data_IF_916516438377
#
_entry.id   IF_916516438377
#
_cell.length_a   1.000
_cell.length_b   1.000
_cell.length_c   1.000
_cell.angle_alpha   90.00
_cell.angle_beta   90.00
_cell.angle_gamma   90.00
#
_symmetry.space_group_name_H-M   'P 1'
#
loop_
_entity.id
_entity.type
_entity.pdbx_description
1 polymer ?
#
# COMPACT_ATOMS: atom_id res chain seq x y z
N UNK A 1 2.08 3.95 23.53
CA UNK A 1 2.82 3.80 24.72
C UNK A 1 3.92 4.46 25.17
N UNK A 2 4.99 4.58 24.45
CA UNK A 2 6.30 5.21 24.52
C UNK A 2 6.01 6.32 25.10
N UNK A 3 4.84 7.47 24.72
CA UNK A 3 4.61 8.73 24.92
C UNK A 3 4.00 8.87 26.02
N UNK A 4 3.30 8.27 26.41
CA UNK A 4 3.20 8.18 28.37
C UNK A 4 3.88 7.83 29.10
N UNK A 5 4.65 7.06 29.09
CA UNK A 5 5.92 6.76 29.65
C UNK A 5 6.84 7.85 29.70
N UNK A 6 6.86 8.18 28.68
CA UNK A 6 7.85 9.68 29.48
C UNK A 6 7.02 10.92 29.66
N UNK A 7 5.84 10.92 29.76
CA UNK A 7 4.95 12.00 30.71
C UNK A 7 4.16 11.49 30.96
N UNK A 8 3.83 10.63 32.23
CA UNK A 8 2.57 9.54 32.90
C UNK A 8 1.36 10.79 33.04
N UNK A 9 1.86 12.08 33.35
CA UNK A 9 0.52 13.06 33.66
C UNK A 9 -0.25 13.39 32.55
N UNK A 10 -0.07 12.83 30.99
CA UNK A 10 -1.09 12.72 29.71
C UNK A 10 -1.38 10.86 30.07
N UNK A 11 -1.36 10.39 30.66
CA UNK A 11 -1.93 9.11 30.74
C UNK A 11 -3.42 9.25 30.79
N UNK A 12 -4.29 8.43 30.28
CA UNK A 12 -5.92 8.23 29.67
C UNK A 12 -6.50 9.75 29.11
N UNK A 13 -5.21 10.74 28.82
CA UNK A 13 -5.06 12.38 27.90
C UNK A 13 -5.37 11.69 26.56
N UNK A 14 -4.73 11.09 25.90
CA UNK A 14 -3.67 10.46 24.77
C UNK A 14 -4.30 9.59 24.36
N UNK A 15 -5.23 9.73 22.66
CA UNK A 15 -5.01 8.51 21.49
C UNK A 15 -4.87 8.92 20.88
N UNK A 16 -4.09 7.76 19.97
CA UNK A 16 -3.05 7.68 18.75
C UNK A 16 -4.49 7.44 17.61
N UNK A 17 -3.95 8.54 16.76
CA UNK A 17 -5.39 8.42 15.77
C UNK A 17 -3.82 8.07 13.97
N UNK A 18 -4.35 6.73 13.57
CA UNK A 18 -3.28 6.86 12.38
C UNK A 18 -3.75 7.79 11.36
N UNK A 19 -2.90 7.53 10.10
CA UNK A 19 -3.17 8.18 8.83
C UNK A 19 -4.81 7.39 8.12
N UNK A 20 -5.42 8.10 7.59
CA UNK A 20 -6.42 7.56 6.78
C UNK A 20 -5.74 7.37 5.11
N UNK A 21 -6.49 7.04 4.33
CA UNK A 21 -6.39 7.22 2.97
C UNK A 21 -7.91 7.63 2.49
N UNK A 22 -7.72 8.16 1.54
CA UNK A 22 -8.86 8.88 0.54
C UNK A 22 -9.54 7.73 -0.63
N UNK A 23 -10.14 7.21 0.48
CA UNK A 23 -11.08 6.05 -0.50
C UNK A 23 -12.09 6.37 -1.61
N UNK A 24 -12.37 7.19 -1.78
CA UNK A 24 -12.95 7.87 -2.36
C UNK A 24 -12.47 8.46 -4.08
N UNK A 25 -11.11 9.23 -3.74
CA UNK A 25 -9.72 9.17 -4.70
C UNK A 25 -9.32 7.59 -5.26
N UNK A 26 -8.76 6.70 -4.65
CA UNK A 26 -7.99 5.69 -4.76
C UNK A 26 -9.36 4.63 -4.62
N UNK A 27 -10.21 4.60 -5.26
CA UNK A 27 -11.26 4.18 -6.48
C UNK A 27 -10.88 2.73 -7.53
N UNK A 28 -11.48 1.81 -7.31
CA UNK A 28 -11.47 0.57 -8.28
C UNK A 28 -12.76 1.39 -9.37
N UNK A 29 -13.84 1.54 -9.16
CA UNK A 29 -14.78 1.88 -9.46
C UNK A 29 -14.49 3.19 -10.84
N UNK A 30 -13.14 4.09 -10.63
CA UNK A 30 -12.29 4.64 -11.87
C UNK A 30 -12.59 4.03 -13.13
N UNK A 31 -12.87 4.64 -14.27
CA UNK A 31 -13.27 4.15 -15.34
C UNK A 31 -11.26 5.06 -15.98
N UNK A 32 -10.18 4.56 -15.76
CA UNK A 32 -9.07 4.75 -16.49
C UNK A 32 -8.39 3.82 -17.26
N UNK A 33 -7.65 4.53 -18.73
CA UNK A 33 -6.84 3.70 -19.75
C UNK A 33 -6.12 2.57 -19.00
N UNK A 34 -5.87 1.87 -19.10
CA UNK A 34 -4.31 0.94 -18.89
C UNK A 34 -3.13 1.71 -19.23
N UNK A 35 -1.81 1.94 -18.20
CA UNK A 35 -0.74 2.30 -18.73
C UNK A 35 -0.04 1.52 -19.48
N UNK A 36 -0.04 0.41 -19.15
CA UNK A 36 0.58 -1.12 -19.10
C UNK A 36 0.38 -1.47 -20.64
N UNK A 37 1.60 -2.61 -21.33
CA UNK A 37 1.00 -2.66 -22.18
C UNK A 37 0.79 -4.23 -22.55
N UNK A 38 -0.20 -4.81 -23.98
CA UNK A 38 -1.29 -5.81 -23.35
C UNK A 38 -0.32 -6.87 -23.15
N UNK A 39 0.99 -6.76 -23.54
CA UNK A 39 1.66 -8.28 -23.17
C UNK A 39 2.23 -8.56 -22.13
N UNK A 40 2.44 -7.61 -21.17
CA UNK A 40 3.17 -7.63 -19.91
C UNK A 40 1.75 -8.05 -18.77
N UNK A 41 2.70 -8.28 -17.86
CA UNK A 41 1.55 -8.79 -16.44
C UNK A 41 2.38 -7.47 -15.53
N UNK A 42 1.73 -6.79 -14.87
CA UNK A 42 2.70 -5.23 -14.45
C UNK A 42 2.29 -5.99 -12.81
N UNK A 43 3.52 -5.90 -12.14
CA UNK A 43 3.88 -6.04 -10.45
C UNK A 43 4.22 -4.50 -10.37
N UNK A 44 3.14 -3.78 -9.60
CA UNK A 44 3.64 -2.17 -9.09
C UNK A 44 4.10 -1.65 -7.93
N UNK A 45 5.40 -1.33 -7.91
CA UNK A 45 5.42 -0.18 -6.55
C UNK A 45 5.40 1.11 -6.44
N UNK A 46 4.37 1.37 -5.92
CA UNK A 46 4.58 3.15 -6.00
C UNK A 46 5.68 3.94 -4.34
N UNK A 47 6.00 5.02 -5.23
CA UNK A 47 6.32 6.14 -3.59
C UNK A 47 7.90 7.02 -3.98
N UNK A 48 8.06 7.70 -3.75
CA UNK A 48 9.01 8.82 -3.68
C UNK A 48 10.06 7.74 -3.65
N UNK A 49 11.12 7.95 -4.83
CA UNK A 49 12.22 7.01 -5.45
C UNK A 49 13.79 7.71 -5.17
N UNK A 50 13.27 9.08 -3.94
CA UNK A 50 14.62 9.37 -3.31
C UNK A 50 14.70 8.84 -1.83
N UNK A 51 13.89 8.68 -1.36
CA UNK A 51 14.01 7.93 0.11
C UNK A 51 14.46 6.86 0.10
N UNK A 52 15.39 6.67 0.63
CA UNK A 52 16.37 5.23 1.31
C UNK A 52 15.53 4.00 1.46
N UNK A 53 14.59 3.96 2.18
CA UNK A 53 14.22 2.64 2.48
C UNK A 53 13.35 2.13 0.66
N UNK A 54 12.48 3.28 0.51
CA UNK A 54 11.90 3.02 -1.41
C UNK A 54 13.16 2.25 -1.77
N UNK A 55 14.38 3.06 -2.14
CA UNK A 55 15.58 3.05 -3.19
C UNK A 55 16.00 1.38 -2.50
N UNK A 56 16.07 1.20 -1.46
CA UNK A 56 16.34 0.03 -1.24
C UNK A 56 15.57 -1.66 -1.03
N UNK A 57 14.53 -0.97 -0.69
CA UNK A 57 12.91 -1.94 -1.57
C UNK A 57 12.98 -2.29 -3.17
N UNK A 58 13.46 -1.19 -4.29
CA UNK A 58 12.86 -1.51 -5.52
C UNK A 58 14.20 -2.41 -6.03
N UNK A 59 15.47 -1.77 -5.43
CA UNK A 59 16.66 -2.20 -5.55
C UNK A 59 16.55 -4.00 -5.25
N UNK A 60 16.38 -4.50 -4.23
CA UNK A 60 15.80 -5.80 -4.02
C UNK A 60 15.46 -6.65 -4.18
N UNK A 61 14.16 -6.12 -4.70
CA UNK A 61 13.44 -6.59 -5.77
C UNK A 61 13.68 -7.10 -6.91
N UNK A 62 14.53 -6.28 -7.65
CA UNK A 62 14.84 -6.04 -8.66
C UNK A 62 15.58 -7.26 -8.96
N UNK A 63 16.56 -7.42 -7.78
CA UNK A 63 17.67 -7.98 -7.99
C UNK A 63 17.61 -9.65 -7.29
N UNK A 64 16.80 -9.50 -6.32
CA UNK A 64 16.96 -11.00 -5.71
C UNK A 64 15.09 -11.99 -5.98
N UNK A 65 14.18 -11.08 -6.08
CA UNK A 65 13.09 -11.47 -6.53
C UNK A 65 12.75 -11.78 -7.90
N UNK A 66 12.52 -10.26 -8.54
CA UNK A 66 12.30 -10.77 -10.06
C UNK A 66 12.94 -11.68 -10.94
N UNK A 67 14.24 -12.07 -10.91
CA UNK A 67 14.82 -12.89 -11.22
C UNK A 67 14.48 -14.53 -11.55
N UNK A 68 13.76 -14.70 -10.29
CA UNK A 68 13.17 -15.72 -9.90
C UNK A 68 11.72 -16.02 -10.52
N UNK A 69 11.03 -15.04 -10.53
CA UNK A 69 9.49 -14.80 -11.51
C UNK A 69 9.73 -14.79 -13.19
N UNK A 70 10.76 -13.92 -13.13
CA UNK A 70 10.72 -13.84 -14.60
C UNK A 70 11.36 -15.57 -15.12
N UNK A 71 12.20 -15.87 -15.05
CA UNK A 71 12.32 -17.61 -15.40
C UNK A 71 10.91 -18.27 -15.33
N UNK A 72 9.75 -18.15 -14.98
CA UNK A 72 8.92 -19.26 -15.38
C UNK A 72 7.68 -18.24 -15.90
N UNK A 73 7.93 -16.78 -16.13
CA UNK A 73 6.60 -15.74 -16.47
C UNK A 73 7.57 -14.31 -17.24
N UNK A 74 8.34 -14.91 -18.20
CA UNK A 74 8.95 -13.67 -19.39
C UNK A 74 8.33 -12.50 -19.63
N UNK A 75 6.80 -12.61 -19.32
CA UNK A 75 5.84 -11.46 -19.55
C UNK A 75 5.88 -10.81 -18.02
N UNK A 76 6.38 -10.58 -16.84
CA UNK A 76 6.14 -10.12 -15.99
C UNK A 76 7.18 -8.99 -15.93
N UNK A 77 6.56 -7.36 -15.66
CA UNK A 77 7.22 -6.54 -15.69
C UNK A 77 6.81 -5.71 -13.99
N UNK A 78 8.03 -5.54 -13.58
CA UNK A 78 8.32 -4.87 -12.71
C UNK A 78 7.86 -2.76 -12.59
N UNK A 79 6.95 -2.26 -12.66
CA UNK A 79 6.64 -0.70 -12.73
C UNK A 79 7.47 -0.13 -11.27
N UNK A 80 8.18 0.51 -11.18
CA UNK A 80 8.49 1.31 -10.27
C UNK A 80 8.01 2.69 -10.68
N UNK A 81 6.65 3.10 -9.66
CA UNK A 81 6.21 3.93 -10.56
C UNK A 81 6.26 5.26 -9.16
N UNK A 82 6.44 6.51 -9.86
CA UNK A 82 6.78 7.47 -8.77
C UNK A 82 7.90 8.31 -8.63
N UNK A 83 7.70 9.34 -7.87
CA UNK A 83 8.99 10.62 -8.21
C UNK A 83 10.32 10.45 -7.89
N UNK A 84 10.82 11.81 -8.34
CA UNK A 84 12.53 11.56 -7.99
C UNK A 84 13.11 10.20 -8.31
N UNK A 85 13.41 9.43 -8.97
CA UNK A 85 14.08 8.18 -9.19
C UNK A 85 15.60 8.71 -9.19
N UNK A 86 15.97 8.53 -7.60
CA UNK A 86 17.65 8.55 -7.83
C UNK A 86 18.83 7.89 -8.76
N UNK A 87 19.22 8.45 -8.92
CA UNK A 87 20.11 7.23 -10.04
C UNK A 87 20.36 5.99 -9.97
N UNK A 88 20.25 5.18 -8.78
CA UNK A 88 20.88 4.10 -8.34
C UNK A 88 19.02 2.94 -8.86
N UNK A 89 18.12 3.99 -8.75
CA UNK A 89 16.55 3.52 -9.03
C UNK A 89 16.43 3.57 -10.58
N UNK A 90 17.08 4.86 -11.19
CA UNK A 90 17.31 4.75 -12.70
C UNK A 90 18.10 3.88 -12.89
N UNK A 91 18.77 3.29 -13.03
CA UNK A 91 19.71 2.13 -13.31
C UNK A 91 19.26 1.18 -13.47
N UNK A 92 18.16 0.91 -12.46
CA UNK A 92 17.44 -0.66 -12.46
C UNK A 92 16.59 -0.91 -13.82
N UNK A 93 16.01 0.15 -14.87
CA UNK A 93 15.60 0.47 -15.58
C UNK A 93 16.11 -0.23 -16.67
N UNK A 94 15.32 -1.36 -17.46
CA UNK A 94 16.09 -2.61 -18.23
C UNK A 94 14.83 -3.97 -18.69
N UNK A 95 15.98 -4.53 -18.08
CA UNK A 95 15.03 -5.91 -18.64
C UNK A 95 14.14 -6.67 -17.50
N UNK A 96 12.65 -6.43 -17.68
CA UNK A 96 11.61 -6.75 -16.75
C UNK A 96 11.67 -5.48 -15.65
N UNK A 97 12.67 -4.52 -15.71
CA UNK A 97 11.79 -3.35 -15.12
C UNK A 97 11.73 -2.15 -15.47
N UNK A 98 10.44 -1.19 -15.16
CA UNK A 98 10.26 0.01 -16.02
C UNK A 98 10.23 1.09 -14.83
N UNK A 99 10.76 2.08 -14.83
CA UNK A 99 11.28 3.32 -13.94
C UNK A 99 10.36 4.44 -14.56
N UNK A 100 9.28 4.82 -14.38
CA UNK A 100 8.32 5.74 -14.85
C UNK A 100 8.47 7.12 -14.41
N UNK A 101 9.38 7.36 -13.01
CA UNK A 101 9.61 8.91 -12.80
C UNK A 101 8.66 9.05 -12.18
N UNK A 102 8.29 10.53 -11.80
CA UNK A 102 6.84 11.36 -12.10
C UNK A 102 6.27 10.99 -12.79
N UNK A 103 4.92 10.54 -12.31
CA UNK A 103 3.19 10.31 -12.81
C UNK A 103 2.50 11.04 -12.44
N UNK A 104 1.62 11.66 -13.42
CA UNK A 104 0.43 13.04 -12.85
C UNK A 104 -0.55 12.30 -12.14
N UNK A 105 -0.59 10.75 -11.85
CA UNK A 105 -1.42 9.97 -11.58
C UNK A 105 -0.71 8.70 -11.11
N UNK A 106 -0.96 7.97 -9.85
CA UNK A 106 -0.58 6.62 -9.64
C UNK A 106 -1.75 5.52 -9.98
N UNK A 107 -2.90 5.98 -10.10
CA UNK A 107 -4.10 5.44 -9.92
C UNK A 107 -4.31 4.34 -10.81
N UNK A 108 -4.01 5.22 -12.02
CA UNK A 108 -3.95 3.90 -13.74
C UNK A 108 -3.19 2.90 -13.26
N UNK A 109 -1.56 3.24 -12.61
CA UNK A 109 -1.19 1.52 -12.64
C UNK A 109 -1.43 0.86 -11.38
N UNK A 110 -2.29 1.88 -10.08
CA UNK A 110 -2.77 0.40 -9.41
C UNK A 110 -3.30 -0.40 -9.81
N UNK A 111 -4.48 0.56 -10.39
CA UNK A 111 -5.97 -0.36 -11.02
C UNK A 111 -6.00 -1.17 -11.77
N UNK A 112 -4.94 -1.33 -12.67
CA UNK A 112 -4.34 -2.15 -13.91
C UNK A 112 -3.04 -3.36 -13.27
N UNK A 113 -2.86 -3.02 -12.19
CA UNK A 113 -1.50 -3.93 -11.66
C UNK A 113 -2.17 -5.15 -11.53
N UNK A 114 -1.53 -6.24 -11.83
CA UNK A 114 -1.77 -7.85 -11.71
C UNK A 114 -1.57 -8.04 -10.13
N UNK A 115 -0.68 -7.23 -9.81
CA UNK A 115 -0.16 -7.12 -8.19
C UNK A 115 0.62 -5.98 -7.72
N UNK A 116 0.25 -5.56 -6.74
CA UNK A 116 1.15 -4.18 -5.61
C UNK A 116 2.02 -5.35 -4.97
N UNK A 117 3.35 -4.94 -4.85
CA UNK A 117 4.84 -5.32 -3.85
C UNK A 117 5.21 -3.53 -2.62
N UNK A 118 4.86 -4.11 -1.67
CA UNK A 118 5.58 -3.55 -0.72
C UNK A 118 7.18 -4.27 0.32
N UNK A 119 7.82 -4.08 -0.54
CA UNK A 119 9.16 -5.05 0.02
C UNK A 119 9.84 -4.55 1.05
N UNK A 120 9.47 -3.51 1.44
CA UNK A 120 10.56 -2.34 2.91
C UNK A 120 11.04 -3.43 3.44
N UNK A 121 12.89 -2.88 3.64
CA UNK A 121 13.20 -4.24 4.77
C UNK A 121 13.18 -3.15 5.28
N UNK A 122 13.11 -1.67 5.52
CA UNK A 122 13.09 -0.83 6.93
C UNK A 122 11.45 0.14 6.33
N UNK A 123 10.98 -0.38 7.54
CA UNK A 123 9.90 0.58 7.50
C UNK A 123 9.06 1.14 8.68
N UNK A 124 8.51 2.15 8.73
CA UNK A 124 8.20 2.85 10.20
C UNK A 124 6.98 3.30 9.61
N UNK A 125 5.69 3.39 10.75
CA UNK A 125 4.48 3.64 10.73
C UNK A 125 3.78 3.08 9.58
N UNK A 126 2.53 3.55 9.04
CA UNK A 126 1.45 3.15 8.20
C UNK A 126 1.95 3.26 7.34
N UNK A 127 2.19 2.41 6.51
CA UNK A 127 2.65 2.32 4.93
C UNK A 127 1.60 2.74 3.68
N UNK A 128 1.20 4.41 3.14
CA UNK A 128 0.35 4.67 2.84
C UNK A 128 -0.23 3.58 1.48
N UNK A 129 0.79 3.83 0.56
CA UNK A 129 0.99 3.24 -0.48
C UNK A 129 0.81 1.18 -0.11
N UNK A 130 0.58 0.70 0.51
CA UNK A 130 -0.91 -0.51 0.75
C UNK A 130 -2.00 0.16 0.87
N UNK A 131 -2.09 0.98 2.35
CA UNK A 131 -3.50 1.31 2.00
C UNK A 131 -4.06 1.60 0.65
N UNK A 132 -3.57 2.34 -0.26
CA UNK A 132 -4.31 2.81 -1.33
C UNK A 132 -3.93 1.17 -2.72
N UNK A 133 -3.02 0.42 -2.46
CA UNK A 133 -3.03 -0.23 -3.22
C UNK A 133 -4.23 -1.45 -2.53
N UNK A 134 -4.70 -1.50 -1.16
CA UNK A 134 -5.98 -2.01 -0.48
C UNK A 134 -7.25 -1.44 -1.07
N UNK A 135 -7.07 0.31 -1.25
CA UNK A 135 -8.11 0.91 -1.17
C UNK A 135 -8.79 0.57 -2.76
N UNK A 136 -7.44 0.42 -4.06
CA UNK A 136 -7.34 0.15 -5.18
C UNK A 136 -8.53 -1.13 -5.61
N UNK A 137 -8.56 -2.43 -3.84
CA UNK A 137 -8.96 -3.52 -4.14
C UNK A 137 -7.86 -4.51 -5.26
N UNK A 138 -6.55 -4.22 -4.95
CA UNK A 138 -5.46 -4.91 -5.41
C UNK A 138 -4.69 -5.71 -4.45
N UNK A 139 -4.57 -6.88 -5.07
CA UNK A 139 -4.40 -7.78 -3.99
C UNK A 139 -2.51 -7.15 -3.70
N UNK A 140 -1.83 -7.69 -2.45
CA UNK A 140 -0.74 -7.05 -2.20
C UNK A 140 0.21 -8.10 -1.18
N UNK A 141 1.31 -8.09 -1.94
CA UNK A 141 2.08 -8.49 -0.84
C UNK A 141 3.59 -7.78 -0.59
N UNK A 142 2.92 -7.88 0.89
CA UNK A 142 3.95 -6.83 1.54
C UNK A 142 5.30 -7.49 2.71
N UNK A 143 6.35 -6.67 3.16
CA UNK A 143 6.82 -6.94 3.98
C UNK A 143 6.33 -7.35 5.59
N UNK A 144 6.70 -8.34 6.47
CA UNK A 144 6.50 -8.34 7.75
C UNK A 144 6.64 -7.02 8.39
N UNK A 145 7.56 -6.23 8.15
CA UNK A 145 7.59 -4.83 8.85
C UNK A 145 6.80 -3.53 8.12
N UNK A 146 6.22 -3.77 6.75
CA UNK A 146 5.31 -3.16 6.49
C UNK A 146 3.88 -3.48 6.83
N UNK A 147 3.93 -4.69 6.72
CA UNK A 147 2.05 -5.33 7.68
C UNK A 147 2.19 -4.69 9.07
N UNK A 148 2.98 -4.70 9.66
CA UNK A 148 3.31 -4.34 11.67
C UNK A 148 2.28 -2.88 11.75
N UNK A 149 2.50 -1.98 11.02
CA UNK A 149 1.51 -0.84 11.13
C UNK A 149 0.41 -0.90 10.76
N UNK A 150 -0.27 -1.99 9.99
CA UNK A 150 -1.64 -1.89 9.50
C UNK A 150 -2.60 -3.58 9.95
N UNK A 151 -3.41 -2.55 10.75
CA UNK A 151 -4.49 -3.32 11.42
C UNK A 151 -5.49 -4.25 10.94
N UNK A 152 -5.29 -4.82 9.91
CA UNK A 152 -5.22 -6.06 8.92
C UNK A 152 -5.13 -7.58 8.92
N UNK A 153 -5.51 -8.52 8.52
CA UNK A 153 -5.26 -9.68 8.77
C UNK A 153 -4.43 -10.14 7.42
N UNK A 154 -3.37 -10.73 7.44
CA UNK A 154 -2.56 -11.30 6.70
C UNK A 154 -2.41 -12.45 6.25
N UNK A 155 -2.64 -12.82 4.90
CA UNK A 155 -3.23 -13.97 4.23
C UNK A 155 -5.27 -13.96 3.48
N UNK A 156 -5.42 -13.29 4.50
CA UNK A 156 -7.20 -12.29 3.91
C UNK A 156 -7.05 -11.15 3.51
N UNK A 157 -6.55 -10.06 3.86
CA UNK A 157 -6.47 -8.93 3.27
C UNK A 157 -4.79 -8.54 2.32
N UNK A 158 -4.19 -9.10 2.75
CA UNK A 158 -2.80 -9.19 2.17
C UNK A 158 -1.64 -10.17 2.40
N UNK A 159 -0.76 -10.69 1.42
CA UNK A 159 -0.02 -11.60 1.56
C UNK A 159 1.31 -10.45 2.44
N UNK A 160 1.72 -11.68 3.60
CA UNK A 160 3.38 -11.09 4.30
C UNK A 160 4.52 -12.10 3.53
N UNK A 161 5.19 -11.26 3.37
CA UNK A 161 6.65 -12.11 2.33
C UNK A 161 7.78 -11.26 3.23
N UNK A 162 9.24 -13.07 3.90
CA UNK A 162 9.71 -12.00 4.54
C UNK A 162 11.30 -11.89 3.89
N UNK A 163 11.22 -12.77 2.47
CA UNK A 163 12.59 -13.27 1.93
C UNK A 163 12.19 -13.24 0.17
N UNK A 164 13.34 -13.17 -0.50
CA UNK A 164 13.21 -13.14 -1.64
C UNK A 164 11.99 -14.59 -2.20
N UNK A 165 12.18 -15.58 -1.89
CA UNK A 165 11.74 -16.94 -1.93
C UNK A 165 10.47 -16.84 -1.66
N UNK A 166 9.81 -16.97 -0.01
CA UNK A 166 8.29 -16.48 -0.04
C UNK A 166 7.95 -15.27 -0.52
N UNK A 167 8.79 -14.41 -0.69
CA UNK A 167 8.00 -13.41 -2.09
C UNK A 167 7.61 -13.92 -3.15
N UNK A 168 8.73 -14.24 -4.10
CA UNK A 168 8.22 -15.09 -4.97
C UNK A 168 7.26 -15.82 -5.34
N UNK A 169 7.10 -16.74 -3.99
CA UNK A 169 5.70 -17.84 -3.98
C UNK A 169 4.59 -17.30 -3.55
N UNK A 170 4.60 -15.95 -3.11
CA UNK A 170 3.17 -16.08 -2.93
C UNK A 170 2.57 -14.51 -4.01
N UNK A 171 3.48 -13.99 -4.73
CA UNK A 171 3.07 -13.63 -5.67
C UNK A 171 2.87 -14.91 -7.08
N UNK A 172 3.52 -15.70 -7.35
CA UNK A 172 3.00 -17.02 -7.50
C UNK A 172 1.72 -17.62 -7.94
N UNK A 173 1.86 -17.64 -6.55
CA UNK A 173 0.00 -18.07 -6.16
C UNK A 173 -1.04 -17.30 -6.29
N UNK A 174 -0.67 -15.88 -6.39
CA UNK A 174 -1.80 -15.26 -6.25
C UNK A 174 -1.58 -15.00 -7.63
N UNK A 175 -0.76 -15.15 -8.72
CA UNK A 175 -1.19 -15.25 -9.91
C UNK A 175 -1.69 -16.14 -10.44
N UNK A 176 -1.65 -17.77 -10.04
CA UNK A 176 -2.23 -19.00 -10.67
C UNK A 176 -3.49 -18.90 -10.09
N UNK A 177 -4.24 -17.93 -9.24
CA UNK A 177 -5.12 -18.10 -8.86
C UNK A 177 -6.07 -17.08 -8.58
N UNK A 178 -6.24 -16.54 -9.98
CA UNK A 178 -6.80 -14.80 -9.88
C UNK A 178 -8.28 -14.62 -9.43
N UNK A 179 -9.24 -15.86 -9.09
CA UNK A 179 -10.14 -15.51 -8.07
C UNK A 179 -10.09 -15.26 -6.80
N UNK A 180 -8.76 -15.93 -6.14
CA UNK A 180 -8.34 -15.54 -4.21
C UNK A 180 -7.86 -14.48 -4.66
N UNK A 181 -7.08 -14.15 -5.62
CA UNK A 181 -6.40 -12.55 -5.70
C UNK A 181 -7.60 -11.81 -5.84
N UNK A 182 -8.64 -11.75 -6.54
CA UNK A 182 -9.37 -11.08 -6.70
C UNK A 182 -10.56 -10.74 -5.12
N UNK A 183 -10.63 -11.81 -4.58
CA UNK A 183 -11.11 -11.97 -3.36
C UNK A 183 -10.31 -11.30 -2.39
N UNK A 184 -9.11 -11.69 -2.48
CA UNK A 184 -8.18 -10.64 -1.04
C UNK A 184 -8.38 -9.26 -1.51
N UNK A 185 -7.80 -8.47 -2.75
CA UNK A 185 -8.49 -7.12 -2.96
C UNK A 185 -9.88 -6.69 -2.79
N UNK A 186 -10.50 -7.56 -2.83
CA UNK A 186 -11.59 -6.91 -2.17
C UNK A 186 -11.79 -7.05 -0.76
N UNK A 187 -11.68 -7.90 0.05
CA UNK A 187 -11.61 -7.67 1.26
C UNK A 187 -10.38 -7.01 2.26
N UNK A 188 -9.69 -6.46 1.36
CA UNK A 188 -8.94 -5.40 1.74
C UNK A 188 -9.10 -4.07 1.29
N UNK A 189 -10.14 -3.82 0.39
CA UNK A 189 -10.88 -2.53 0.02
C UNK A 189 -11.90 -2.14 0.85
N UNK A 190 -12.55 -3.49 1.44
CA UNK A 190 -13.46 -3.50 2.58
C UNK A 190 -12.80 -2.85 4.01
N UNK A 191 -11.61 -3.69 4.02
CA UNK A 191 -10.82 -3.35 5.10
C UNK A 191 -10.33 -1.67 5.77
N UNK A 192 -10.08 -1.56 4.55
CA UNK A 192 -10.04 -0.21 4.39
C UNK A 192 -11.29 0.67 4.36
N UNK A 193 -12.13 0.75 3.80
CA UNK A 193 -13.82 1.60 4.15
C UNK A 193 -13.75 1.67 5.33
N UNK A 194 -13.70 0.42 6.01
CA UNK A 194 -14.46 -0.05 7.47
C UNK A 194 -13.29 0.90 8.62
N UNK A 195 -11.99 1.13 8.20
CA UNK A 195 -10.93 1.42 9.08
C UNK A 195 -9.88 2.23 9.44
N UNK A 196 -9.29 2.89 7.63
CA UNK A 196 -9.08 3.41 6.94
C UNK A 196 -9.36 4.52 6.46
N UNK A 197 -10.75 4.76 6.11
CA UNK A 197 -10.92 5.81 5.24
C UNK A 197 -10.91 6.73 6.29
N UNK A 198 -10.79 8.09 5.68
CA UNK A 198 -10.73 9.62 6.13
C UNK A 198 -11.40 9.52 6.68
N UNK A 199 -12.96 9.52 6.44
CA UNK A 199 -14.74 9.33 8.29
C UNK A 199 -14.35 8.20 8.80
N UNK A 200 -13.78 6.98 8.37
CA UNK A 200 -13.56 5.89 9.86
C UNK A 200 -12.42 6.13 10.71
N UNK A 201 -10.80 6.76 10.41
CA UNK A 201 -10.25 7.64 10.98
C UNK A 201 -10.55 8.19 11.73
N UNK A 202 -10.97 9.60 11.66
CA UNK A 202 -10.93 11.36 12.22
C UNK A 202 -12.90 10.58 12.46
N UNK A 203 -13.68 9.90 12.57
CA UNK A 203 -15.22 9.90 13.84
C UNK A 203 -14.57 9.73 14.78
N UNK A 204 -13.72 9.47 15.30
CA UNK A 204 -12.66 9.37 16.89
C UNK A 204 -12.88 10.59 17.19
N UNK A 205 -12.53 11.67 16.49
CA UNK A 205 -12.37 12.94 16.75
C UNK A 205 -13.41 13.72 17.57
N UNK A 206 -14.55 13.13 16.56
CA UNK A 206 -15.72 14.22 16.55
C UNK A 206 -16.31 14.35 18.14
N UNK A 207 -15.95 13.03 18.84
CA UNK A 207 -15.95 13.07 20.60
C UNK A 207 -15.26 13.81 21.48
N UNK A 208 -14.52 14.38 20.53
CA UNK A 208 -13.75 15.80 21.08
C UNK A 208 -14.38 17.06 21.09
N UNK A 209 -14.56 17.22 19.26
CA UNK A 209 -15.08 18.10 18.97
C UNK A 209 -16.73 19.06 19.53
N UNK A 210 -17.49 17.57 19.66
CA UNK A 210 -18.74 18.10 20.06
C UNK A 210 -19.05 18.88 21.39
N UNK A 211 -18.78 20.01 21.61
CA UNK A 211 -19.05 20.59 23.15
C UNK A 211 -20.80 20.43 23.75
N UNK A 212 -20.80 20.36 24.78
CA UNK A 212 -22.03 20.20 25.24
C UNK A 212 -23.06 20.97 25.48
N UNK A 213 -23.04 21.85 23.85
CA UNK A 213 -24.04 22.82 24.50
C UNK A 213 -24.58 22.89 22.91
N UNK A 214 -25.55 22.10 22.78
CA UNK A 214 -26.90 21.97 22.60
C UNK A 214 -27.78 21.85 23.34
N UNK A 215 -27.87 22.49 24.48
CA UNK A 215 -29.00 23.10 25.57
C UNK A 215 -29.60 24.25 25.86
N UNK A 216 -29.21 24.88 25.13
CA UNK A 216 -29.55 26.76 25.15
C UNK A 216 -29.93 26.94 23.97
N UNK A 217 -31.76 26.11 23.55
CA UNK A 217 -32.56 27.02 22.93
C UNK A 217 -33.93 26.69 23.13
N UNK A 218 -34.34 27.37 24.11
CA UNK A 218 -35.50 27.12 24.74
C UNK A 218 -35.37 28.36 26.08
N UNK A 219 -35.37 29.92 26.28
CA UNK A 219 -35.99 30.20 26.50
C UNK A 219 -35.67 31.79 27.00
N UNK A 220 -36.86 32.43 25.93
CA UNK A 220 -36.99 33.85 25.92
C UNK A 220 -37.80 34.19 24.72
#
# INVERSE_FOLDING_TARGET
>A
ELFCRLAPECAGKVEAIGNGVDAEFFSPAQDVASPFPIAEIPIVFTGAMDYWPNIDAVRWFASDVLPRLRRHKPELRFYVVGMRPAQAVRALAGEGVTVTGTVPDVRPYLRHAALVVAPLRVARGVQNKVLEAMAMARPVVASQACAAGIDATAGHHFETAADAHSFAGSIEALLREPARAAAMGLAARECVLARYSWEARLSRIDRYLESPDQGRASAA
#
